data_IF_844418759740
#
_entry.id   IF_844418759740
#
_cell.length_a   1.000
_cell.length_b   1.000
_cell.length_c   1.000
_cell.angle_alpha   90.00
_cell.angle_beta   90.00
_cell.angle_gamma   90.00
#
_symmetry.space_group_name_H-M   'P 1'
#
loop_
_entity.id
_entity.type
_entity.pdbx_description
1 polymer ?
#
# COMPACT_ATOMS: atom_id res chain seq x y z
N UNK A 1 -6.04 -11.72 -16.68
CA UNK A 1 -5.33 -12.39 -17.25
C UNK A 1 -4.65 -11.48 -18.03
N UNK A 2 -3.46 -11.51 -18.42
CA UNK A 2 -2.85 -10.95 -19.56
C UNK A 2 -3.27 -11.34 -21.13
N UNK A 3 -3.90 -10.24 -21.39
CA UNK A 3 -4.55 -10.63 -22.76
C UNK A 3 -3.47 -10.16 -23.61
N UNK A 4 -3.69 -10.69 -25.05
CA UNK A 4 -2.84 -9.89 -26.27
C UNK A 4 -2.16 -9.03 -26.34
N UNK A 5 -3.47 -7.60 -25.92
CA UNK A 5 -3.41 -6.23 -26.19
C UNK A 5 -2.63 -5.76 -24.86
N UNK A 6 -2.75 -6.02 -24.07
CA UNK A 6 -1.84 -5.92 -22.71
C UNK A 6 -0.62 -6.60 -22.86
N UNK A 7 -0.08 -7.59 -23.53
CA UNK A 7 1.37 -8.51 -23.63
C UNK A 7 1.99 -7.15 -24.78
N UNK A 8 1.17 -6.79 -26.15
CA UNK A 8 1.54 -5.61 -26.88
C UNK A 8 2.16 -4.58 -26.67
N UNK A 9 1.18 -4.09 -25.44
CA UNK A 9 1.34 -2.73 -24.67
C UNK A 9 2.80 -2.90 -23.99
N UNK A 10 3.01 -3.69 -23.01
CA UNK A 10 4.11 -4.12 -22.19
C UNK A 10 5.33 -4.17 -23.32
N UNK A 11 5.33 -4.87 -24.49
CA UNK A 11 6.22 -5.28 -25.53
C UNK A 11 7.07 -4.05 -26.05
N UNK A 12 5.91 -3.04 -26.36
CA UNK A 12 5.93 -1.55 -26.78
C UNK A 12 6.85 -0.83 -25.75
N UNK A 13 6.40 -0.84 -24.52
CA UNK A 13 7.27 -0.07 -23.44
C UNK A 13 8.46 -0.53 -23.01
N UNK A 14 8.73 -1.88 -23.52
CA UNK A 14 10.53 -2.56 -23.41
C UNK A 14 11.27 -2.21 -24.48
N UNK A 15 10.37 -2.30 -25.69
CA UNK A 15 11.30 -2.18 -26.39
C UNK A 15 11.63 -0.35 -26.71
N UNK A 16 10.93 0.30 -26.16
CA UNK A 16 11.32 2.16 -26.18
C UNK A 16 12.66 1.85 -25.17
N UNK A 17 12.18 1.20 -24.31
CA UNK A 17 13.67 1.24 -23.49
C UNK A 17 14.99 0.61 -23.93
N UNK A 18 14.31 0.06 -24.46
CA UNK A 18 15.66 -1.39 -25.46
C UNK A 18 15.85 -2.12 -24.62
N UNK A 19 15.45 -2.88 -23.98
CA UNK A 19 15.47 -3.82 -22.79
C UNK A 19 15.69 -4.65 -23.92
N UNK A 20 16.38 -5.63 -23.39
CA UNK A 20 16.45 -6.95 -23.82
C UNK A 20 16.22 -8.25 -22.66
N UNK A 21 16.70 -7.65 -21.41
CA UNK A 21 16.87 -9.05 -20.24
C UNK A 21 15.94 -8.02 -19.34
N UNK A 22 14.76 -8.64 -19.04
CA UNK A 22 14.34 -8.34 -17.93
C UNK A 22 13.82 -8.36 -16.61
N UNK A 23 13.90 -8.32 -15.72
CA UNK A 23 12.93 -9.09 -14.27
C UNK A 23 11.34 -8.14 -14.07
N UNK A 24 10.39 -9.15 -14.37
CA UNK A 24 8.86 -8.83 -13.53
C UNK A 24 8.95 -8.96 -12.48
N UNK A 25 7.88 -7.86 -11.86
CA UNK A 25 7.53 -8.19 -10.63
C UNK A 25 6.26 -7.82 -10.44
N UNK A 26 5.26 -8.26 -10.25
CA UNK A 26 4.09 -8.42 -10.15
C UNK A 26 3.92 -8.83 -8.24
N UNK A 27 2.09 -7.97 -8.00
CA UNK A 27 1.66 -8.54 -6.77
C UNK A 27 0.82 -9.96 -6.73
N UNK A 28 0.74 -10.05 -5.12
CA UNK A 28 0.19 -11.34 -4.86
C UNK A 28 -0.74 -12.07 -5.96
N UNK A 29 -1.54 -11.49 -6.08
CA UNK A 29 -3.10 -11.08 -6.89
C UNK A 29 -2.99 -11.53 -8.33
N UNK A 30 -1.62 -11.30 -8.98
CA UNK A 30 -0.93 -11.07 -10.55
C UNK A 30 -0.32 -12.67 -10.11
N UNK A 31 0.59 -13.00 -9.47
CA UNK A 31 1.36 -13.94 -9.48
C UNK A 31 0.71 -15.45 -10.52
N UNK A 32 -0.35 -15.80 -10.57
CA UNK A 32 -1.04 -16.89 -10.82
C UNK A 32 -0.68 -16.61 -12.66
N UNK A 33 -1.26 -15.43 -13.10
CA UNK A 33 -0.98 -15.06 -14.32
C UNK A 33 0.38 -14.25 -15.04
N UNK A 34 1.67 -14.78 -14.39
CA UNK A 34 3.35 -14.33 -14.61
C UNK A 34 3.89 -15.03 -15.66
N UNK A 35 3.13 -16.19 -15.35
CA UNK A 35 4.08 -17.65 -16.04
C UNK A 35 3.27 -17.05 -17.59
N UNK A 36 2.10 -17.44 -17.98
CA UNK A 36 1.80 -17.06 -19.18
C UNK A 36 2.20 -15.12 -19.65
N UNK A 37 2.55 -14.44 -19.00
CA UNK A 37 3.43 -13.32 -19.72
C UNK A 37 4.37 -13.65 -19.50
N UNK A 38 5.35 -14.46 -19.17
CA UNK A 38 6.85 -14.56 -19.49
C UNK A 38 6.75 -14.91 -20.62
N UNK A 39 5.93 -16.33 -20.72
CA UNK A 39 5.79 -16.92 -22.03
C UNK A 39 5.54 -16.21 -23.08
N UNK A 40 4.68 -14.96 -23.30
CA UNK A 40 3.85 -14.29 -24.34
C UNK A 40 5.61 -13.25 -24.77
N UNK A 41 5.98 -12.52 -23.33
CA UNK A 41 7.43 -11.61 -23.51
C UNK A 41 8.67 -11.98 -24.24
N UNK A 42 9.03 -13.48 -24.27
CA UNK A 42 10.13 -14.62 -24.50
C UNK A 42 10.01 -14.48 -26.11
N UNK A 43 8.68 -14.97 -26.28
CA UNK A 43 7.66 -15.08 -27.62
C UNK A 43 8.25 -13.81 -28.29
N UNK A 44 8.10 -12.63 -28.16
CA UNK A 44 8.37 -11.13 -28.38
C UNK A 44 10.24 -11.19 -28.26
N UNK A 45 10.59 -11.80 -28.00
CA UNK A 45 12.17 -11.55 -28.09
C UNK A 45 12.80 -10.87 -26.29
N UNK A 46 11.98 -11.29 -25.47
CA UNK A 46 12.80 -10.35 -24.40
C UNK A 46 13.75 -12.09 -23.36
N UNK A 47 14.41 -11.68 -22.84
CA UNK A 47 14.57 -12.70 -21.77
C UNK A 47 13.98 -12.67 -20.77
N UNK A 48 13.45 -13.35 -19.97
CA UNK A 48 12.51 -13.13 -18.77
C UNK A 48 12.82 -13.58 -16.99
N UNK A 49 13.44 -12.67 -16.42
CA UNK A 49 13.55 -12.95 -14.78
C UNK A 49 12.07 -13.08 -14.37
N UNK A 50 11.56 -13.85 -13.60
CA UNK A 50 10.03 -13.71 -12.32
C UNK A 50 10.70 -13.31 -11.29
N UNK A 51 10.66 -12.38 -10.52
CA UNK A 51 10.62 -12.01 -9.20
C UNK A 51 9.69 -13.34 -8.03
N UNK A 52 10.17 -13.80 -7.39
CA UNK A 52 8.97 -14.53 -7.17
C UNK A 52 8.66 -13.82 -5.07
N UNK A 53 9.78 -12.68 -5.14
CA UNK A 53 9.16 -12.27 -3.90
C UNK A 53 7.73 -11.20 -3.70
N UNK A 54 7.75 -10.89 -2.58
CA UNK A 54 6.59 -10.18 -1.99
C UNK A 54 6.50 -8.93 -2.57
N UNK A 55 5.59 -8.60 -3.84
CA UNK A 55 5.45 -7.14 -4.01
C UNK A 55 4.19 -6.32 -3.43
N UNK A 56 4.13 -5.42 -2.20
CA UNK A 56 2.78 -4.83 -1.55
C UNK A 56 2.81 -3.47 -2.28
N UNK A 57 3.68 -2.77 -2.84
CA UNK A 57 3.89 -1.33 -3.82
C UNK A 57 4.93 -0.60 -4.46
N UNK A 58 4.57 0.26 -5.40
CA UNK A 58 5.56 0.99 -5.78
C UNK A 58 6.88 1.47 -4.99
N UNK A 59 6.68 1.17 -3.70
CA UNK A 59 7.74 1.57 -2.96
C UNK A 59 8.37 0.01 -2.38
N UNK A 60 8.06 -1.25 -3.01
CA UNK A 60 8.83 -2.38 -2.43
C UNK A 60 9.74 -2.39 -4.11
N UNK A 61 10.52 -2.22 -4.47
CA UNK A 61 11.12 -2.20 -5.89
C UNK A 61 12.40 -3.26 -5.71
N UNK A 62 12.65 -4.11 -6.43
CA UNK A 62 13.55 -5.23 -6.75
C UNK A 62 14.43 -4.98 -7.42
N UNK A 63 14.45 -3.29 -8.34
CA UNK A 63 15.63 -2.93 -9.06
C UNK A 63 17.11 -3.37 -8.78
N UNK A 64 17.11 -3.44 -7.81
CA UNK A 64 18.57 -4.03 -7.14
C UNK A 64 19.09 -5.48 -7.22
N UNK A 65 18.26 -5.99 -6.99
CA UNK A 65 18.46 -7.74 -7.43
C UNK A 65 18.29 -7.87 -9.04
N UNK A 66 17.06 -7.22 -10.00
CA UNK A 66 17.51 -6.95 -11.15
C UNK A 66 19.00 -6.44 -11.71
N UNK A 67 19.37 -5.32 -10.81
CA UNK A 67 20.54 -5.24 -11.51
C UNK A 67 21.45 -5.71 -11.44
N UNK A 68 21.41 -6.89 -10.48
CA UNK A 68 22.59 -7.82 -9.77
C UNK A 68 23.09 -8.89 -10.60
N UNK A 69 21.48 -9.10 -11.71
CA UNK A 69 21.39 -10.19 -12.85
C UNK A 69 21.22 -9.85 -13.67
N UNK A 70 22.21 -8.49 -13.99
CA UNK A 70 22.53 -7.74 -15.29
C UNK A 70 21.33 -7.67 -16.29
N UNK A 71 19.56 -7.15 -15.81
CA UNK A 71 18.54 -6.94 -16.39
C UNK A 71 19.02 -5.45 -17.17
N UNK A 72 18.33 -5.30 -17.96
CA UNK A 72 18.36 -4.05 -18.24
C UNK A 72 17.15 -3.08 -17.80
N UNK A 73 15.96 -3.83 -17.19
CA UNK A 73 14.70 -3.22 -16.58
C UNK A 73 14.28 -3.85 -15.88
N UNK A 74 13.34 -3.43 -14.66
CA UNK A 74 12.38 -3.79 -13.74
C UNK A 74 11.44 -3.40 -14.51
N UNK A 75 10.06 -4.45 -14.75
CA UNK A 75 8.94 -4.39 -15.17
C UNK A 75 7.65 -4.27 -14.00
N UNK A 76 7.19 -3.50 -13.39
CA UNK A 76 6.74 -3.42 -12.25
C UNK A 76 5.30 -2.85 -12.59
N UNK A 77 4.57 -4.35 -12.32
CA UNK A 77 3.21 -4.46 -12.61
C UNK A 77 1.63 -4.17 -11.16
N UNK A 78 1.02 -3.49 -11.90
CA UNK A 78 -0.45 -3.27 -10.82
C UNK A 78 -0.29 -2.44 -10.01
N UNK A 79 0.87 -1.55 -9.75
CA UNK A 79 1.34 -0.34 -9.25
C UNK A 79 1.23 0.92 -10.00
N UNK A 80 1.00 1.88 -9.12
CA UNK A 80 1.61 3.14 -10.34
C UNK A 80 3.06 3.91 -9.50
N UNK A 81 3.46 4.78 -10.36
CA UNK A 81 4.69 4.64 -10.10
C UNK A 81 4.89 6.17 -8.55
N UNK A 82 5.42 5.94 -7.85
CA UNK A 82 5.71 6.66 -6.67
C UNK A 82 6.94 7.45 -6.65
N UNK A 83 7.04 8.11 -7.36
CA UNK A 83 8.66 8.59 -7.76
C UNK A 83 10.05 8.51 -6.79
N UNK A 84 9.86 6.45 -6.77
CA UNK A 84 10.99 6.05 -6.26
C UNK A 84 11.96 6.11 -6.95
N UNK A 85 13.44 6.56 -6.55
CA UNK A 85 14.82 6.69 -7.00
C UNK A 85 15.17 5.11 -7.22
N UNK A 86 15.13 4.50 -7.92
CA UNK A 86 15.84 3.33 -8.97
C UNK A 86 17.07 2.83 -9.21
N UNK A 87 17.77 2.05 -9.33
CA UNK A 87 19.36 1.65 -9.69
C UNK A 87 19.23 1.38 -11.06
N UNK A 88 18.30 1.11 -11.70
CA UNK A 88 18.10 0.82 -13.01
C UNK A 88 16.67 1.12 -13.70
N UNK A 89 16.43 1.22 -15.05
CA UNK A 89 14.80 1.88 -15.31
C UNK A 89 13.69 0.77 -14.75
N UNK A 90 12.56 1.55 -14.63
CA UNK A 90 11.88 0.81 -14.19
C UNK A 90 10.71 0.94 -15.21
N UNK A 91 9.83 0.11 -15.82
CA UNK A 91 8.94 0.51 -16.53
C UNK A 91 7.32 -0.12 -15.22
N UNK A 92 6.87 0.74 -15.20
CA UNK A 92 5.44 0.58 -14.48
C UNK A 92 4.14 0.06 -15.45
N UNK A 93 3.67 -0.51 -15.26
CA UNK A 93 2.25 -0.98 -15.76
C UNK A 93 1.22 -1.45 -15.13
N UNK A 94 0.03 0.17 -15.40
CA UNK A 94 -1.12 -0.24 -14.52
C UNK A 94 -1.66 -1.07 -14.77
N UNK A 95 -2.00 -2.15 -14.12
CA UNK A 95 -3.24 -3.52 -14.03
C UNK A 95 -4.12 -2.81 -13.94
N UNK A 96 -5.26 -2.27 -14.87
CA UNK A 96 -6.96 -1.86 -14.28
C UNK A 96 -7.33 -3.19 -14.86
N UNK A 97 -8.56 -3.54 -13.70
CA UNK A 97 -9.47 -4.36 -13.72
C UNK A 97 -10.79 -3.84 -14.37
N UNK A 98 -10.90 -4.55 -15.35
CA UNK A 98 -12.64 -4.25 -15.98
C UNK A 98 -13.45 -4.71 -15.04
N UNK A 99 -13.94 -3.84 -14.10
CA UNK A 99 -15.06 -3.96 -13.12
C UNK A 99 -16.12 -2.51 -13.18
N UNK A 100 -17.49 -3.29 -13.02
CA UNK A 100 -18.78 -2.45 -12.62
C UNK A 100 -18.99 -2.28 -11.60
N UNK A 101 -18.77 -1.17 -11.33
CA UNK A 101 -19.64 -0.59 -9.78
C UNK A 101 -20.65 -0.34 -9.35
N UNK A 102 -21.71 -0.11 -10.91
CA UNK A 102 -22.83 0.41 -10.70
C UNK A 102 -24.15 -0.69 -10.19
N UNK A 103 -23.72 -2.04 -10.68
CA UNK A 103 -24.85 -3.13 -10.12
C UNK A 103 -24.80 -3.33 -8.35
N UNK A 104 -23.20 -2.82 -8.09
CA UNK A 104 -23.25 -3.06 -6.42
C UNK A 104 -23.61 -1.57 -5.87
N UNK A 105 -23.54 -0.67 -6.56
CA UNK A 105 -24.10 0.80 -6.07
C UNK A 105 -25.42 0.70 -5.77
N UNK A 106 -25.70 0.63 -6.91
CA UNK A 106 -27.78 0.16 -6.50
C UNK A 106 -28.09 -0.57 -5.70
N UNK A 107 -27.85 -1.33 -5.32
CA UNK A 107 -28.03 -2.32 -3.58
C UNK A 107 -27.95 -1.26 -2.56
N UNK A 108 -26.48 -0.54 -2.70
CA UNK A 108 -26.14 0.49 -1.32
C UNK A 108 -26.46 1.80 -1.18
N UNK A 109 -26.69 2.22 -2.40
CA UNK A 109 -26.96 3.79 -2.47
C UNK A 109 -28.04 4.12 -1.66
N UNK A 110 -28.99 3.68 -1.12
CA UNK A 110 -30.16 3.83 -0.30
C UNK A 110 -29.84 3.73 0.89
N UNK A 111 -28.84 3.61 1.56
CA UNK A 111 -27.81 3.08 2.92
C UNK A 111 -27.15 4.04 2.97
N UNK A 112 -26.62 4.99 1.84
CA UNK A 112 -26.01 6.18 1.82
C UNK A 112 -26.58 7.20 2.52
N UNK A 113 -26.35 7.94 3.50
CA UNK A 113 -27.26 9.05 4.80
C UNK A 113 -26.65 10.52 4.56
N UNK A 114 -25.38 10.67 3.55
CA UNK A 114 -24.56 11.89 2.85
C UNK A 114 -25.15 12.20 1.47
N UNK A 115 -25.04 13.48 0.74
CA UNK A 115 -25.37 14.17 0.40
C UNK A 115 -23.72 14.11 -0.57
N UNK A 116 -23.09 15.13 -0.16
CA UNK A 116 -22.03 15.11 -1.15
C UNK A 116 -20.77 14.21 -0.59
N UNK A 117 -20.12 13.79 -1.46
CA UNK A 117 -19.21 12.56 -1.26
C UNK A 117 -17.71 12.90 -1.83
N UNK A 118 -16.78 12.23 -1.71
CA UNK A 118 -16.00 12.13 -2.45
C UNK A 118 -15.92 10.69 -2.85
N UNK A 119 -15.68 9.68 -3.82
CA UNK A 119 -15.70 8.75 -4.28
C UNK A 119 -14.46 8.23 -4.92
N UNK A 120 -13.31 7.55 -4.06
CA UNK A 120 -12.29 7.12 -4.32
C UNK A 120 -11.99 5.45 -4.31
N UNK A 121 -10.98 5.14 -4.93
CA UNK A 121 -10.94 3.19 -4.91
C UNK A 121 -9.43 3.51 -4.93
N UNK A 122 -8.68 2.09 -5.54
CA UNK A 122 -7.08 2.03 -5.86
C UNK A 122 -7.02 2.28 -7.12
N UNK A 123 -5.67 2.07 -7.73
CA UNK A 123 -5.25 2.22 -9.24
C UNK A 123 -5.93 1.42 -10.09
N UNK A 124 -6.31 -0.16 -9.46
CA UNK A 124 -6.94 -1.27 -10.44
C UNK A 124 -8.15 -0.99 -10.64
N UNK A 125 -9.52 -0.10 -10.07
CA UNK A 125 -10.44 -0.06 -10.36
C UNK A 125 -10.70 1.54 -10.71
N UNK A 126 -9.39 2.30 -11.05
CA UNK A 126 -10.04 3.64 -11.73
C UNK A 126 -10.56 3.90 -12.93
N UNK A 127 -10.54 2.95 -13.81
CA UNK A 127 -11.19 2.76 -14.93
C UNK A 127 -13.35 2.73 -14.97
N UNK A 128 -13.31 2.50 -13.62
CA UNK A 128 -14.88 2.07 -13.19
C UNK A 128 -15.23 3.28 -12.76
N UNK A 129 -14.45 4.71 -12.06
CA UNK A 129 -14.83 5.52 -11.21
C UNK A 129 -16.03 6.68 -11.84
N UNK A 130 -15.36 6.91 -13.20
CA UNK A 130 -16.40 7.46 -14.17
C UNK A 130 -17.87 7.23 -14.37
N UNK A 131 -17.94 5.98 -14.81
CA UNK A 131 -19.20 5.03 -14.27
C UNK A 131 -20.03 4.94 -13.04
N UNK A 132 -19.30 5.45 -12.06
CA UNK A 132 -19.79 5.16 -10.79
C UNK A 132 -20.21 6.36 -10.07
N UNK A 133 -19.25 7.27 -10.42
CA UNK A 133 -19.49 8.93 -10.27
C UNK A 133 -21.21 9.08 -11.15
N UNK A 134 -20.85 8.69 -12.51
CA UNK A 134 -22.24 9.37 -13.35
C UNK A 134 -23.65 8.69 -12.58
N UNK A 135 -23.27 7.58 -12.30
CA UNK A 135 -24.55 6.75 -11.14
C UNK A 135 -25.08 7.11 -10.34
N UNK A 136 -24.14 7.64 -9.45
CA UNK A 136 -24.72 7.83 -8.24
C UNK A 136 -24.79 9.74 -8.46
N UNK A 137 -24.58 10.34 -9.52
CA UNK A 137 -24.83 11.73 -9.26
C UNK A 137 -26.30 11.78 -10.61
N UNK A 138 -27.13 10.55 -10.87
CA UNK A 138 -28.31 10.43 -10.97
C UNK A 138 -28.93 9.81 -10.51
N UNK A 139 -28.52 9.43 -9.16
CA UNK A 139 -29.67 8.98 -7.75
C UNK A 139 -28.99 10.89 -7.05
N UNK A 140 -28.94 11.53 -7.20
CA UNK A 140 -29.03 12.53 -6.30
C UNK A 140 -28.42 12.91 -5.62
N UNK A 141 -26.90 12.34 -5.63
CA UNK A 141 -25.78 12.57 -4.68
C UNK A 141 -25.12 13.93 -5.60
N UNK A 142 -24.17 14.78 -5.00
CA UNK A 142 -23.21 15.72 -5.44
C UNK A 142 -22.09 14.55 -5.02
N UNK A 143 -21.24 14.44 -6.00
CA UNK A 143 -20.16 13.59 -6.54
C UNK A 143 -18.65 14.12 -6.80
N UNK A 144 -17.92 14.76 -6.03
CA UNK A 144 -16.74 14.65 -5.88
C UNK A 144 -15.42 13.46 -6.44
N UNK A 145 -15.08 13.00 -7.63
CA UNK A 145 -13.89 12.15 -8.04
C UNK A 145 -12.55 12.53 -7.34
N UNK A 146 -12.32 11.87 -5.97
CA UNK A 146 -11.15 11.81 -5.36
C UNK A 146 -10.14 11.41 -5.97
N UNK A 147 -10.17 10.32 -6.95
CA UNK A 147 -9.50 9.23 -7.68
C UNK A 147 -8.43 8.22 -6.71
N UNK A 148 -7.39 8.10 -7.01
CA UNK A 148 -6.76 6.90 -6.15
C UNK A 148 -6.21 7.03 -5.14
N UNK A 149 -5.96 6.07 -4.39
CA UNK A 149 -5.98 6.24 -2.69
C UNK A 149 -4.74 4.96 -2.30
N UNK A 150 -3.78 5.79 -1.71
CA UNK A 150 -3.25 4.29 -1.17
C UNK A 150 -3.36 4.31 0.51
N UNK A 151 -3.33 2.88 1.03
CA UNK A 151 -3.50 3.18 2.69
C UNK A 151 -2.26 4.03 3.32
N UNK A 152 -0.99 4.12 2.77
CA UNK A 152 -0.05 5.21 2.91
C UNK A 152 0.02 6.80 2.44
N UNK A 153 -1.09 6.79 1.81
CA UNK A 153 -1.49 8.13 0.88
C UNK A 153 -2.47 8.41 0.75
N UNK A 154 -3.40 9.47 0.58
CA UNK A 154 -4.60 9.94 0.38
C UNK A 154 -4.91 11.21 -0.05
N UNK A 155 -3.55 12.43 0.22
CA UNK A 155 -3.29 13.96 -0.39
C UNK A 155 -4.49 13.95 -1.15
N UNK A 156 -5.12 13.12 -2.23
CA UNK A 156 -5.46 13.51 -3.42
C UNK A 156 -6.86 13.96 -2.66
N UNK A 157 -7.51 12.67 -1.93
CA UNK A 157 -8.82 12.54 -1.65
C UNK A 157 -8.79 13.83 -0.57
N UNK A 158 -7.98 14.10 0.19
CA UNK A 158 -8.20 15.25 1.35
C UNK A 158 -8.51 16.08 0.93
N UNK A 159 -7.83 16.89 -0.53
CA UNK A 159 -8.27 18.38 -0.77
C UNK A 159 -9.87 18.55 -0.85
N UNK A 160 -10.67 17.23 -0.80
CA UNK A 160 -11.93 17.72 -1.12
C UNK A 160 -12.50 17.96 0.51
N UNK A 161 -11.86 17.56 1.79
CA UNK A 161 -12.44 17.41 3.26
C UNK A 161 -13.19 18.23 3.66
N UNK A 162 -13.02 19.86 3.36
CA UNK A 162 -13.41 20.17 3.54
C UNK A 162 -15.51 20.73 2.65
N UNK A 163 -15.30 20.03 1.45
CA UNK A 163 -16.71 20.26 0.83
C UNK A 163 -17.01 18.95 0.46
N UNK A 164 -17.15 18.01 1.09
CA UNK A 164 -18.17 16.51 1.15
C UNK A 164 -18.46 16.29 2.61
N UNK A 165 -19.56 15.54 2.93
CA UNK A 165 -20.18 14.92 4.05
C UNK A 165 -19.32 13.40 4.15
N UNK A 166 -18.95 12.85 3.51
CA UNK A 166 -18.44 11.46 3.58
C UNK A 166 -17.06 11.34 2.85
N UNK A 167 -16.37 10.13 2.59
CA UNK A 167 -15.98 9.43 1.65
C UNK A 167 -16.27 8.41 1.26
N UNK A 168 -16.63 8.08 -0.03
CA UNK A 168 -16.88 6.46 -0.42
C UNK A 168 -15.69 6.19 -0.61
N UNK A 169 -15.28 4.89 -0.46
CA UNK A 169 -13.87 4.20 -0.99
C UNK A 169 -14.75 2.88 -1.18
N UNK A 170 -14.79 2.30 -2.89
CA UNK A 170 -14.94 1.07 -3.25
C UNK A 170 -13.82 0.03 -4.00
N UNK A 171 -13.84 -1.23 -3.36
CA UNK A 171 -12.40 -1.75 -3.58
C UNK A 171 -12.71 -2.67 -3.09
N UNK A 172 -11.05 -3.39 -2.90
CA UNK A 172 -11.13 -4.54 -1.46
C UNK A 172 -10.23 -4.61 -0.75
N UNK A 173 -10.49 -5.25 0.27
CA UNK A 173 -9.38 -5.16 1.63
C UNK A 173 -9.90 -3.66 2.48
N UNK A 174 -9.70 -3.98 3.72
CA UNK A 174 -9.60 -2.43 4.47
C UNK A 174 -8.18 -1.87 4.28
N UNK A 175 -7.45 -2.47 3.91
CA UNK A 175 -6.16 -1.33 4.36
C UNK A 175 -6.05 0.48 3.81
N UNK A 176 -6.27 0.50 2.75
CA UNK A 176 -6.56 1.65 1.88
C UNK A 176 -7.78 2.72 2.99
N UNK A 177 -9.02 1.96 2.55
CA UNK A 177 -10.14 2.74 3.38
C UNK A 177 -9.75 3.32 4.84
N UNK A 178 -9.26 1.93 5.49
CA UNK A 178 -8.74 2.32 7.08
C UNK A 178 -7.63 3.96 7.02
N UNK A 179 -6.50 3.58 5.97
CA UNK A 179 -5.55 4.61 6.22
C UNK A 179 -5.69 5.74 6.00
N UNK A 180 -7.31 5.54 4.97
CA UNK A 180 -8.11 7.50 4.60
C UNK A 180 -8.39 7.67 5.84
N UNK A 181 -9.10 6.62 6.70
CA UNK A 181 -9.82 7.35 7.68
C UNK A 181 -8.89 7.93 8.73
N UNK A 182 -7.95 7.25 9.13
CA UNK A 182 -6.83 7.63 9.95
C UNK A 182 -6.49 8.98 9.68
N UNK A 183 -6.20 9.54 8.40
CA UNK A 183 -6.41 11.00 7.96
C UNK A 183 -6.85 12.02 7.53
N UNK A 184 -8.17 11.69 7.73
CA UNK A 184 -9.73 12.31 7.78
C UNK A 184 -10.55 12.61 8.36
N UNK A 185 -11.29 13.82 9.39
CA UNK A 185 -12.08 13.93 10.27
C UNK A 185 -13.54 13.32 9.96
N UNK A 186 -13.79 13.12 8.61
CA UNK A 186 -14.93 12.72 7.90
C UNK A 186 -14.95 11.08 7.78
N UNK A 187 -16.33 10.72 7.94
CA UNK A 187 -16.68 9.34 7.96
C UNK A 187 -16.11 8.71 6.87
N UNK A 188 -15.84 7.69 6.61
CA UNK A 188 -15.02 6.81 5.35
C UNK A 188 -16.16 5.90 5.31
N UNK A 189 -16.75 5.88 3.79
CA UNK A 189 -17.55 4.52 3.62
C UNK A 189 -16.68 3.37 2.89
N UNK A 190 -16.55 2.14 3.29
CA UNK A 190 -16.18 1.51 2.79
C UNK A 190 -17.17 0.32 1.73
N UNK A 191 -17.06 0.27 0.28
CA UNK A 191 -18.32 -0.88 0.24
C UNK A 191 -16.99 -1.62 -1.13
N UNK A 192 -17.25 -2.74 0.17
CA UNK A 192 -16.47 -3.93 -0.31
C UNK A 192 -17.13 -4.53 -1.49
N UNK A 193 -16.13 -4.80 -2.61
CA UNK A 193 -16.51 -5.71 -3.50
C UNK A 193 -16.84 -6.89 -3.60
N UNK A 194 -15.64 -7.63 -2.59
CA UNK A 194 -15.64 -9.34 -2.41
C UNK A 194 -16.72 -9.67 -1.54
N UNK A 195 -17.03 -9.12 -0.82
CA UNK A 195 -18.38 -9.57 0.68
C UNK A 195 -19.51 -8.89 0.68
N UNK A 196 -19.64 -7.78 -0.70
CA UNK A 196 -20.47 -6.54 -1.15
C UNK A 196 -21.15 -6.22 0.16
N UNK A 197 -20.30 -5.71 0.55
CA UNK A 197 -21.10 -5.22 2.16
C UNK A 197 -20.79 -3.39 2.15
N UNK A 198 -21.91 -2.34 2.63
CA UNK A 198 -20.94 -1.37 3.56
C UNK A 198 -20.89 -1.51 4.70
N UNK A 199 -19.74 -0.53 4.80
CA UNK A 199 -19.33 -0.29 6.37
C UNK A 199 -19.43 1.15 6.17
N UNK A 200 -19.29 1.77 7.78
CA UNK A 200 -19.20 2.67 7.99
C UNK A 200 -17.65 3.11 8.93
N UNK A 201 -16.48 3.19 8.47
CA UNK A 201 -15.33 3.31 9.38
C UNK A 201 -15.19 4.58 10.01
N UNK A 202 -15.60 5.22 10.64
CA UNK A 202 -15.59 6.53 11.43
C UNK A 202 -15.23 5.75 13.07
N UNK A 203 -15.83 4.65 13.59
CA UNK A 203 -15.49 4.14 14.92
C UNK A 203 -14.20 3.45 14.96
N UNK A 204 -13.26 3.06 13.90
CA UNK A 204 -12.03 2.12 13.89
C UNK A 204 -11.01 3.39 14.13
N UNK A 205 -10.84 4.60 14.16
CA UNK A 205 -10.30 5.75 14.19
C UNK A 205 -10.17 5.93 16.21
N UNK A 206 -10.96 6.11 15.72
CA UNK A 206 -10.78 5.71 17.71
C UNK A 206 -10.63 4.61 18.71
N UNK A 207 -11.13 3.27 17.89
CA UNK A 207 -10.43 2.26 18.60
C UNK A 207 -8.91 2.53 17.59
N UNK A 208 -8.51 2.92 17.13
CA UNK A 208 -7.22 3.02 16.22
C UNK A 208 -6.09 3.67 17.62
N UNK A 209 -6.65 5.16 17.68
CA UNK A 209 -6.18 6.23 19.24
C UNK A 209 -6.30 5.42 20.56
N UNK A 210 -7.20 4.06 20.63
CA UNK A 210 -7.30 3.64 21.87
C UNK A 210 -5.83 2.58 21.99
N UNK A 211 -5.90 1.41 21.00
CA UNK A 211 -4.92 0.57 20.94
C UNK A 211 -3.77 1.73 21.03
N UNK A 212 -3.46 2.38 20.19
CA UNK A 212 -1.98 2.98 20.21
C UNK A 212 -1.85 3.90 21.59
N UNK A 213 -2.40 4.42 22.33
CA UNK A 213 -2.57 4.77 23.73
C UNK A 213 -1.50 3.26 24.20
N UNK A 214 -2.79 2.11 24.54
CA UNK A 214 -2.14 0.98 25.47
C UNK A 214 -0.85 1.03 24.84
N UNK A 215 -0.63 0.54 23.48
CA UNK A 215 1.05 0.76 23.06
C UNK A 215 2.01 1.69 23.87
N UNK A 216 1.66 2.62 23.74
CA UNK A 216 2.75 3.45 24.18
C UNK A 216 2.85 3.22 25.88
N UNK A 217 1.74 3.02 26.43
CA UNK A 217 1.40 3.13 27.74
C UNK A 217 2.34 1.64 28.21
N UNK A 218 2.15 0.51 27.45
CA UNK A 218 2.74 -0.81 27.50
C UNK A 218 4.41 -0.71 27.35
N UNK A 219 4.54 -0.04 26.76
CA UNK A 219 6.23 0.67 26.35
C UNK A 219 6.76 0.67 27.35
N UNK A 220 6.54 1.89 28.17
CA UNK A 220 7.28 2.85 29.18
C UNK A 220 7.90 1.99 30.09
N UNK A 221 7.48 0.82 30.27
CA UNK A 221 8.07 -0.29 31.34
C UNK A 221 9.00 -1.02 30.53
N UNK A 222 9.27 -1.29 29.48
CA UNK A 222 9.89 -2.01 28.46
C UNK A 222 11.49 -1.49 28.59
N UNK A 223 12.22 -2.38 28.03
CA UNK A 223 14.25 -1.79 28.29
C UNK A 223 14.31 -1.93 26.73
N UNK A 224 14.24 -3.07 25.51
CA UNK A 224 14.69 -3.67 24.54
C UNK A 224 13.91 -3.03 23.64
N UNK A 225 14.68 -2.10 22.84
CA UNK A 225 13.47 -1.48 21.58
C UNK A 225 14.74 -2.30 20.57
N UNK A 226 13.59 -2.67 19.58
CA UNK A 226 14.38 -3.16 18.15
C UNK A 226 13.74 -2.34 16.78
N UNK A 227 14.29 -1.28 16.17
CA UNK A 227 14.01 0.08 14.99
C UNK A 227 14.26 -0.81 14.18
N UNK A 228 13.00 -0.74 13.50
CA UNK A 228 12.70 -1.30 12.16
C UNK A 228 13.16 -0.75 10.91
N UNK A 229 14.50 -1.15 10.29
CA UNK A 229 14.93 0.18 8.56
C UNK A 229 14.70 -1.27 7.78
N UNK A 230 13.62 -0.48 7.05
CA UNK A 230 13.54 -1.12 5.18
C UNK A 230 15.12 -0.85 4.38
N UNK A 231 15.24 -2.23 3.71
CA UNK A 231 16.32 -1.73 2.39
C UNK A 231 15.30 -1.37 1.71
N UNK A 232 14.53 -1.69 1.42
CA UNK A 232 13.56 -1.67 0.25
C UNK A 232 13.39 0.03 0.20
N UNK A 233 13.62 0.12 -1.43
CA UNK A 233 14.21 1.67 -1.96
C UNK A 233 12.77 2.85 -1.10
N UNK A 234 11.76 2.38 -1.82
CA UNK A 234 10.55 3.67 -1.01
C UNK A 234 9.94 3.39 0.31
N UNK A 235 11.03 2.61 1.04
CA UNK A 235 10.64 2.56 2.83
C UNK A 235 11.78 2.95 3.60
N UNK A 236 13.25 3.33 3.02
CA UNK A 236 14.40 3.61 3.70
C UNK A 236 13.91 4.32 4.75
N UNK A 237 14.39 4.75 5.90
CA UNK A 237 14.10 5.55 6.66
C UNK A 237 15.90 5.65 7.94
N UNK A 238 16.50 5.33 7.41
CA UNK A 238 18.10 5.00 8.32
C UNK A 238 17.96 6.28 8.77
N UNK A 239 18.29 7.69 8.64
CA UNK A 239 18.26 9.15 9.62
C UNK A 239 17.33 8.71 10.92
N UNK A 240 16.26 8.80 10.75
CA UNK A 240 15.09 8.51 11.19
C UNK A 240 15.20 7.79 12.27
N UNK A 241 15.97 6.62 11.99
CA UNK A 241 16.27 4.77 12.64
C UNK A 241 16.93 5.82 14.04
N UNK A 242 18.24 6.45 13.36
CA UNK A 242 19.10 6.35 13.95
C UNK A 242 19.10 7.49 14.96
N UNK A 243 17.90 8.29 14.54
CA UNK A 243 17.47 9.97 15.49
C UNK A 243 16.76 9.15 16.84
N UNK A 244 16.24 7.98 16.38
CA UNK A 244 15.06 7.55 17.51
C UNK A 244 15.75 6.77 18.44
N UNK A 245 16.98 6.10 17.83
CA UNK A 245 17.70 5.21 18.97
C UNK A 245 18.74 6.33 19.91
N UNK A 246 19.17 7.09 19.10
CA UNK A 246 19.99 7.60 20.31
C UNK A 246 19.00 8.79 21.04
N UNK A 247 17.78 8.69 20.65
CA UNK A 247 16.58 9.57 22.13
C UNK A 247 16.41 8.38 22.92
N UNK A 248 16.10 7.39 22.30
CA UNK A 248 15.53 6.24 23.48
C UNK A 248 16.92 5.71 24.27
N UNK A 249 18.35 5.72 23.76
CA UNK A 249 19.29 5.50 24.62
C UNK A 249 19.58 6.66 25.27
N UNK A 250 19.39 8.04 25.05
CA UNK A 250 20.09 8.94 26.32
C UNK A 250 18.56 8.77 27.54
N UNK A 251 17.23 8.31 26.96
CA UNK A 251 16.00 7.87 27.90
C UNK A 251 16.53 6.75 28.98
N UNK A 252 17.75 5.96 28.67
CA UNK A 252 17.67 4.45 29.39
C UNK A 252 17.19 3.72 28.99
N UNK A 253 16.85 3.85 27.48
CA UNK A 253 16.94 2.21 27.16
C UNK A 253 18.06 1.83 26.13
N UNK A 254 17.64 0.53 25.95
CA UNK A 254 18.31 -0.34 24.91
C UNK A 254 17.49 -0.25 23.73
N UNK A 255 18.31 0.39 23.17
CA UNK A 255 18.29 0.41 21.39
C UNK A 255 19.01 -0.08 20.36
N UNK A 256 18.33 -0.87 19.31
CA UNK A 256 18.89 -1.45 18.38
C UNK A 256 18.20 -1.56 16.74
N UNK A 257 19.16 -1.00 15.62
CA UNK A 257 18.25 -0.88 14.54
C UNK A 257 18.64 -2.33 14.00
N UNK A 258 17.50 -2.62 13.33
CA UNK A 258 17.43 -3.80 13.17
C UNK A 258 16.68 -3.94 11.71
N UNK A 259 17.97 -4.29 10.70
CA UNK A 259 17.62 -4.00 9.13
C UNK A 259 17.35 -4.95 8.78
N UNK A 260 16.06 -4.73 7.58
CA UNK A 260 15.95 -6.27 6.73
C UNK A 260 15.20 -5.83 5.52
N UNK A 261 14.76 -6.66 4.71
CA UNK A 261 13.58 -6.30 4.00
C UNK A 261 12.44 -6.34 3.84
N UNK A 262 11.61 -7.51 4.25
CA UNK A 262 10.70 -8.05 5.16
C UNK A 262 11.10 -8.37 6.43
N UNK A 263 10.06 -7.93 7.18
CA UNK A 263 10.24 -8.33 8.82
C UNK A 263 9.00 -9.01 8.81
N UNK A 264 9.39 -10.18 9.60
CA UNK A 264 8.67 -11.32 9.94
C UNK A 264 9.01 -11.98 11.71
N UNK A 265 7.98 -12.69 12.79
CA UNK A 265 8.05 -12.68 13.87
C UNK A 265 9.40 -13.70 13.68
N UNK A 266 9.24 -14.75 12.78
CA UNK A 266 10.35 -15.23 12.27
C UNK A 266 11.91 -14.99 12.60
N UNK A 267 12.10 -13.83 11.98
CA UNK A 267 13.30 -13.39 11.87
C UNK A 267 13.80 -12.87 13.10
N UNK A 268 12.72 -12.54 13.85
CA UNK A 268 13.01 -12.10 15.55
C UNK A 268 13.35 -12.70 16.76
N UNK A 269 13.10 -14.31 16.11
CA UNK A 269 13.38 -15.35 16.77
C UNK A 269 14.55 -15.06 17.76
N UNK A 270 14.85 -15.43 18.99
CA UNK A 270 15.98 -15.85 19.61
C UNK A 270 16.35 -14.42 20.36
N UNK A 271 15.84 -12.94 19.65
CA UNK A 271 16.18 -11.28 19.87
C UNK A 271 15.84 -11.09 20.85
N UNK A 272 15.88 -10.44 22.03
CA UNK A 272 15.81 -9.83 23.24
C UNK A 272 15.51 -8.86 23.31
N UNK A 273 14.08 -8.25 22.20
CA UNK A 273 13.14 -7.16 22.00
C UNK A 273 11.87 -7.10 22.49
N UNK A 274 11.80 -6.27 23.19
CA UNK A 274 10.44 -6.02 23.99
C UNK A 274 9.47 -5.28 23.05
N UNK A 275 9.93 -3.94 22.64
CA UNK A 275 8.98 -3.39 21.55
C UNK A 275 9.85 -3.34 20.56
N UNK A 276 9.19 -3.58 18.88
CA UNK A 276 9.01 -2.91 18.12
C UNK A 276 8.94 -0.94 17.29
N UNK A 277 10.03 -0.57 16.87
CA UNK A 277 9.73 0.71 16.51
C UNK A 277 10.04 0.63 15.00
N UNK A 278 8.52 1.03 14.30
CA UNK A 278 8.47 0.92 12.94
C UNK A 278 8.88 2.21 12.26
N UNK A 279 9.74 2.07 11.66
CA UNK A 279 10.43 2.96 10.60
C UNK A 279 10.14 3.25 9.34
N UNK A 280 9.45 1.64 8.77
CA UNK A 280 9.36 1.42 7.41
C UNK A 280 7.92 1.68 6.97
N UNK A 281 6.89 0.38 6.43
CA UNK A 281 6.43 0.21 6.23
C UNK A 281 4.81 0.85 7.12
N UNK A 282 4.10 1.65 7.25
CA UNK A 282 3.06 2.14 8.22
C UNK A 282 1.90 0.86 8.18
N UNK A 283 2.09 -0.21 7.31
CA UNK A 283 1.06 -1.30 7.18
C UNK A 283 1.83 -2.01 8.73
N UNK A 284 3.06 -2.44 8.74
CA UNK A 284 3.41 -3.37 9.55
C UNK A 284 3.11 -3.27 11.33
N UNK A 285 2.76 -1.68 11.74
CA UNK A 285 1.84 -1.70 12.21
C UNK A 285 0.44 -2.39 13.05
N UNK A 286 0.12 -2.71 12.07
CA UNK A 286 -1.68 -3.49 11.57
C UNK A 286 -1.40 -4.87 12.15
N UNK A 287 -0.34 -5.58 11.93
CA UNK A 287 0.37 -7.37 11.65
C UNK A 287 1.15 -7.51 13.12
N UNK A 288 0.74 -6.63 14.06
CA UNK A 288 1.16 -7.08 15.47
C UNK A 288 1.03 -7.99 16.22
N UNK A 289 -0.06 -8.57 15.92
CA UNK A 289 -0.67 -9.52 16.34
C UNK A 289 0.73 -10.71 15.76
N UNK A 290 1.11 -10.84 14.62
CA UNK A 290 1.96 -12.02 14.24
C UNK A 290 3.56 -11.90 14.92
N UNK A 291 4.20 -10.38 15.23
CA UNK A 291 4.90 -10.72 15.83
C UNK A 291 4.95 -11.32 17.46
N UNK A 292 3.44 -10.90 18.13
CA UNK A 292 3.30 -10.48 19.69
C UNK A 292 4.88 -9.85 20.39
N UNK A 293 4.77 -8.96 20.48
CA UNK A 293 5.35 -7.55 20.07
C UNK A 293 4.64 -6.38 20.04
N UNK A 294 5.09 -5.05 21.56
CA UNK A 294 4.60 -3.55 20.87
C UNK A 294 5.32 -3.38 19.83
N UNK A 295 4.45 -3.08 18.67
CA UNK A 295 5.15 -1.98 17.99
C UNK A 295 4.50 -0.53 17.67
N UNK A 296 5.31 0.35 18.04
CA UNK A 296 5.11 1.41 17.88
C UNK A 296 5.95 2.34 16.86
N UNK A 297 4.93 3.28 16.24
CA UNK A 297 5.54 4.53 15.16
C UNK A 297 6.31 5.04 15.72
N UNK A 298 7.13 5.73 14.71
CA UNK A 298 8.27 7.09 15.10
C UNK A 298 7.34 8.02 16.19
N UNK A 299 6.00 8.78 16.03
CA UNK A 299 5.68 9.40 16.50
C UNK A 299 5.18 9.01 17.81
N UNK A 300 4.78 7.60 17.77
CA UNK A 300 4.39 7.02 19.33
C UNK A 300 5.95 7.37 20.50
N UNK A 301 6.94 7.50 19.79
CA UNK A 301 8.04 7.06 20.74
C UNK A 301 8.55 8.49 21.48
N UNK A 302 7.93 9.33 20.47
CA UNK A 302 8.15 10.93 21.33
C UNK A 302 7.25 11.05 22.58
N UNK A 303 6.20 10.37 22.72
CA UNK A 303 5.35 10.38 23.81
C UNK A 303 6.04 9.19 25.02
N UNK A 304 7.00 8.67 25.09
CA UNK A 304 7.80 7.68 26.13
C UNK A 304 8.05 8.99 26.74
#
# INVERSE_FOLDING_TARGET
>A
MFDAKRVSEITGLLKRKRAKRIMVQVPGGLKMSVQGLSDALEKNGFEVLVSIEPCFGACDLRDREAKALDCDALLHIGHADMGVEAVLPVIYYDYFMDHDFVPLLRDFTNHIKYKNICLVTTVQFLGAIKAAKKFMESRGFSVRDGGKIMGCDSLQAKKYEKVVDCYLFIGSGRFHPLGLQERVGKPVLFLDIENRRLENLIGEKNKSEIRRRLRIEKARSMKNFGILVSTKPGQSKIKLALKIRSGLKAAGKNAYVLVGDCFTAEKLLGMRIDVLVNTSCPRIRDDYEQFNKVILNPEDVEEL
#
